data_IF_301561131750
#
_entry.id   IF_301561131750
#
_cell.length_a   1.000
_cell.length_b   1.000
_cell.length_c   1.000
_cell.angle_alpha   90.00
_cell.angle_beta   90.00
_cell.angle_gamma   90.00
#
_symmetry.space_group_name_H-M   'P 1'
#
loop_
_entity.id
_entity.type
_entity.pdbx_description
1 polymer ?
#
# COMPACT_ATOMS: atom_id res chain seq x y z
N UNK A 1 -0.10 -8.61 2.95
CA UNK A 1 -0.94 -7.82 3.90
C UNK A 1 -1.93 -6.83 3.63
N UNK A 2 -3.51 -7.03 3.63
CA UNK A 2 -4.06 -5.83 2.96
C UNK A 2 -4.58 -4.97 4.65
N UNK A 3 -4.58 -3.66 4.09
CA UNK A 3 -4.95 -2.35 5.56
C UNK A 3 -5.98 -2.20 5.00
N UNK A 4 -7.15 -1.87 5.15
CA UNK A 4 -8.69 -1.11 5.32
C UNK A 4 -8.37 0.44 5.22
N UNK A 5 -8.17 0.93 4.41
CA UNK A 5 -8.64 2.40 3.93
C UNK A 5 -9.42 3.30 3.53
N UNK A 6 -9.46 4.75 3.81
CA UNK A 6 -10.84 5.33 3.23
C UNK A 6 -9.85 6.59 1.94
N UNK A 7 -10.63 6.78 1.18
CA UNK A 7 -10.09 6.91 0.04
C UNK A 7 -9.73 8.90 0.38
N UNK A 8 -10.25 9.25 1.41
CA UNK A 8 -10.11 10.53 1.65
C UNK A 8 -8.90 10.80 2.64
N UNK A 9 -8.12 9.62 3.15
CA UNK A 9 -7.39 9.61 3.99
C UNK A 9 -5.75 10.37 4.04
N UNK A 10 -5.53 11.09 4.78
CA UNK A 10 -4.25 11.74 4.90
C UNK A 10 -3.04 11.30 4.85
N UNK A 11 -2.16 11.71 3.48
CA UNK A 11 -0.50 11.18 3.74
C UNK A 11 -0.52 10.57 5.21
N UNK A 12 -0.60 11.72 6.51
CA UNK A 12 -0.24 11.37 8.09
C UNK A 12 -1.33 9.85 8.58
N UNK A 13 -2.36 10.37 8.18
CA UNK A 13 -3.12 8.83 8.80
C UNK A 13 -2.24 8.09 7.92
N UNK A 14 -2.51 7.05 6.96
CA UNK A 14 -1.97 6.73 6.03
C UNK A 14 -0.47 5.72 6.37
N UNK A 15 0.51 6.75 6.91
CA UNK A 15 1.81 6.83 7.44
C UNK A 15 1.41 5.60 9.03
N UNK A 16 0.51 6.57 10.03
CA UNK A 16 0.37 6.26 11.12
C UNK A 16 -0.05 4.49 10.94
N UNK A 17 -0.87 4.11 9.98
CA UNK A 17 -1.71 3.16 9.83
C UNK A 17 -0.84 1.85 9.35
N UNK A 18 0.13 2.07 8.43
CA UNK A 18 1.44 1.30 8.10
C UNK A 18 2.26 1.29 9.06
N UNK A 19 2.05 2.35 10.00
CA UNK A 19 3.57 1.63 10.94
C UNK A 19 2.99 1.10 11.67
N UNK A 20 1.24 0.98 12.31
CA UNK A 20 1.09 0.44 13.51
C UNK A 20 0.60 -0.76 12.95
N UNK A 21 -0.12 -0.75 11.89
CA UNK A 21 -0.64 -2.28 11.34
C UNK A 21 0.29 -3.12 10.60
N UNK A 22 0.81 -2.48 9.73
CA UNK A 22 1.85 -2.91 8.62
C UNK A 22 3.02 -3.12 9.47
N UNK A 23 3.70 -2.86 9.44
CA UNK A 23 5.26 -2.80 10.07
C UNK A 23 5.64 -3.04 11.41
N UNK A 24 4.22 -3.23 11.94
CA UNK A 24 3.89 -3.94 13.28
C UNK A 24 4.32 -5.55 12.95
N UNK A 25 3.39 -6.14 11.63
CA UNK A 25 3.14 -7.15 11.66
C UNK A 25 4.42 -7.94 10.63
N UNK A 26 5.28 -7.20 10.00
CA UNK A 26 5.91 -7.86 8.85
C UNK A 26 7.56 -6.77 9.08
N UNK A 27 7.31 -6.45 10.60
CA UNK A 27 8.74 -5.61 10.48
C UNK A 27 9.13 -4.52 9.40
N UNK A 28 10.64 -4.43 9.54
CA UNK A 28 10.58 -2.93 8.25
C UNK A 28 11.59 -3.83 7.04
N UNK A 29 10.76 -3.07 6.13
CA UNK A 29 11.33 -3.35 4.79
C UNK A 29 12.23 -2.58 5.02
N UNK A 30 13.44 -3.22 3.97
CA UNK A 30 14.90 -2.95 3.30
C UNK A 30 14.50 -1.90 1.82
N UNK A 31 13.39 -2.29 1.22
CA UNK A 31 12.90 -1.98 -0.24
C UNK A 31 11.67 -1.66 -0.24
N UNK A 32 11.11 -0.39 -0.60
CA UNK A 32 9.39 -0.51 -0.59
C UNK A 32 9.13 0.07 -1.85
N UNK A 33 8.33 -0.60 -2.96
CA UNK A 33 8.05 0.07 -4.15
C UNK A 33 6.72 0.38 -3.74
N UNK A 34 6.14 1.94 -4.30
CA UNK A 34 5.26 2.60 -4.36
C UNK A 34 4.06 2.86 -5.29
N UNK A 35 2.87 3.00 -5.34
CA UNK A 35 2.46 3.86 -6.49
C UNK A 35 2.77 5.49 -6.49
N UNK A 36 2.84 6.23 -7.22
CA UNK A 36 2.95 7.45 -7.14
C UNK A 36 1.64 8.64 -7.14
N UNK A 37 0.88 7.91 -5.74
CA UNK A 37 -0.45 8.35 -5.28
C UNK A 37 0.11 10.21 -4.72
N UNK A 38 0.12 10.95 -4.64
CA UNK A 38 0.06 12.03 -3.34
C UNK A 38 0.70 11.92 -2.02
N UNK A 39 -0.04 10.87 -2.02
CA UNK A 39 -0.05 10.52 0.00
C UNK A 39 1.73 10.26 -0.38
N UNK A 40 2.03 9.35 -1.36
CA UNK A 40 3.31 8.70 -1.01
C UNK A 40 4.26 9.33 -1.69
N UNK A 41 3.95 10.44 -2.18
CA UNK A 41 5.25 11.28 -3.05
C UNK A 41 5.32 12.67 -2.11
N UNK A 42 4.75 12.39 -0.92
CA UNK A 42 4.64 13.74 0.85
C UNK A 42 6.08 13.82 1.09
N UNK A 43 6.62 15.07 1.42
CA UNK A 43 7.39 15.36 2.05
C UNK A 43 7.10 14.36 3.33
N UNK A 44 6.54 14.72 4.32
CA UNK A 44 6.07 13.64 5.37
C UNK A 44 6.97 12.25 4.98
N UNK A 45 6.16 11.52 3.90
CA UNK A 45 6.45 10.24 3.28
C UNK A 45 7.97 10.02 3.06
N UNK A 46 8.68 10.57 2.24
CA UNK A 46 9.42 10.58 2.18
C UNK A 46 10.83 11.16 3.17
N UNK A 47 10.52 11.57 3.75
CA UNK A 47 11.46 11.66 5.62
C UNK A 47 11.14 10.71 6.30
N UNK A 48 9.77 10.32 6.38
CA UNK A 48 9.47 8.97 7.06
C UNK A 48 10.64 7.49 6.90
N UNK A 49 10.93 7.59 5.25
CA UNK A 49 11.49 6.30 4.94
C UNK A 49 13.01 6.27 5.07
N UNK A 50 13.58 7.72 4.88
CA UNK A 50 14.58 8.10 5.41
C UNK A 50 14.88 7.72 6.98
N UNK A 51 14.49 8.29 8.12
CA UNK A 51 14.26 8.01 8.82
C UNK A 51 14.16 6.48 9.21
N UNK A 52 13.52 5.67 8.54
CA UNK A 52 13.86 3.85 9.18
C UNK A 52 15.00 3.30 7.99
N UNK A 53 15.64 4.05 7.10
CA UNK A 53 16.74 3.72 6.15
C UNK A 53 16.18 2.60 5.37
N UNK A 54 14.77 2.76 4.90
CA UNK A 54 14.28 2.17 4.07
C UNK A 54 14.28 2.69 2.54
N UNK A 55 14.84 1.96 1.33
CA UNK A 55 14.53 2.77 0.24
C UNK A 55 13.36 2.63 -0.60
N UNK A 56 12.99 3.57 -0.70
CA UNK A 56 11.38 4.07 -1.35
C UNK A 56 11.97 4.12 -2.87
N UNK A 57 11.24 3.43 -3.63
CA UNK A 57 11.11 3.35 -5.26
C UNK A 57 9.91 3.45 -5.46
N UNK A 58 9.08 4.38 -6.67
CA UNK A 58 7.60 4.49 -7.49
C UNK A 58 7.87 3.60 -8.57
N UNK A 59 6.42 3.10 -8.53
CA UNK A 59 6.83 2.32 -9.96
C UNK A 59 6.55 3.00 -11.19
N UNK A 60 6.58 2.52 -12.13
CA UNK A 60 6.29 3.58 -13.43
C UNK A 60 4.99 2.39 -14.11
N UNK A 61 4.32 3.60 -15.08
CA UNK A 61 3.10 3.49 -15.53
C UNK A 61 2.90 1.78 -16.73
N UNK A 62 4.26 1.28 -16.41
CA UNK A 62 4.63 0.40 -17.42
C UNK A 62 5.56 -0.52 -16.76
N UNK A 63 5.23 -1.15 -15.98
CA UNK A 63 6.08 -2.12 -14.74
C UNK A 63 4.82 -3.31 -14.95
N UNK A 64 4.67 -4.24 -16.00
CA UNK A 64 3.01 -5.02 -16.26
C UNK A 64 3.67 -6.33 -15.11
N UNK A 65 5.07 -6.43 -14.97
CA UNK A 65 4.93 -7.88 -14.09
C UNK A 65 5.25 -7.51 -12.73
N UNK A 66 5.68 -6.14 -12.00
CA UNK A 66 5.55 -6.45 -10.61
C UNK A 66 3.81 -6.00 -10.87
N UNK A 67 3.26 -4.82 -10.87
CA UNK A 67 2.32 -4.06 -10.92
C UNK A 67 0.98 -5.24 -11.29
N UNK A 68 1.16 -5.53 -12.79
CA UNK A 68 0.07 -6.33 -13.15
C UNK A 68 -0.09 -7.52 -11.86
N UNK A 69 0.66 -8.05 -11.15
CA UNK A 69 0.56 -9.52 -9.86
C UNK A 69 -0.45 -8.56 -8.89
N UNK A 70 0.29 -7.57 -8.39
CA UNK A 70 -0.31 -6.86 -7.28
C UNK A 70 -2.15 -6.72 -8.02
N UNK A 71 -2.01 -6.22 -8.73
CA UNK A 71 -3.20 -5.66 -9.90
C UNK A 71 -4.44 -6.98 -9.94
N UNK A 72 -3.82 -8.00 -9.77
CA UNK A 72 -4.50 -9.19 -10.44
C UNK A 72 -4.56 -9.92 -9.10
N UNK A 73 -3.82 -10.16 -8.01
CA UNK A 73 -4.18 -9.96 -6.42
C UNK A 73 -5.44 -9.14 -6.45
N UNK A 74 -5.66 -7.83 -6.31
CA UNK A 74 -6.33 -7.02 -5.77
C UNK A 74 -8.09 -7.31 -6.86
N UNK A 75 -7.60 -7.44 -7.74
CA UNK A 75 -8.73 -7.87 -8.54
C UNK A 75 -9.41 -9.01 -7.74
N UNK A 76 -8.77 -10.14 -7.59
CA UNK A 76 -9.27 -11.14 -7.33
C UNK A 76 -10.02 -11.30 -6.00
N UNK A 77 -9.36 -10.16 -4.95
CA UNK A 77 -9.44 -10.16 -3.75
C UNK A 77 -11.17 -9.35 -3.51
N UNK A 78 -11.61 -8.28 -4.85
CA UNK A 78 -12.29 -7.44 -4.88
C UNK A 78 -13.30 -8.72 -5.05
N UNK A 79 -13.53 -9.52 -6.05
CA UNK A 79 -13.94 -10.71 -6.41
C UNK A 79 -14.32 -11.19 -5.36
N UNK A 80 -14.04 -11.73 -4.64
CA UNK A 80 -14.35 -12.35 -3.42
C UNK A 80 -14.93 -11.66 -2.42
N UNK A 81 -14.64 -10.38 -2.06
CA UNK A 81 -15.36 -9.28 -1.35
C UNK A 81 -16.47 -9.16 -1.36
N UNK A 82 -16.48 -8.86 -3.20
CA UNK A 82 -18.14 -8.71 -3.50
C UNK A 82 -19.03 -9.79 -3.43
N UNK A 83 -18.67 -11.33 -3.85
CA UNK A 83 -19.29 -12.05 -3.85
C UNK A 83 -19.70 -12.75 -2.51
N UNK A 84 -18.90 -12.63 -1.45
CA UNK A 84 -19.22 -12.59 0.07
C UNK A 84 -20.61 -11.55 0.55
N UNK A 85 -20.35 -10.23 -0.02
CA UNK A 85 -21.30 -9.23 0.59
C UNK A 85 -22.91 -9.69 -0.34
N UNK A 86 -22.37 -10.02 -1.74
CA UNK A 86 -23.69 -10.38 -2.33
C UNK A 86 -24.12 -11.67 -2.03
N UNK A 87 -23.82 -12.45 -1.79
CA UNK A 87 -24.18 -13.90 -1.21
C UNK A 87 -24.44 -14.21 0.27
N UNK A 88 -23.92 -13.04 0.67
CA UNK A 88 -23.70 -13.73 2.04
C UNK A 88 -23.72 -14.98 3.01
N UNK A 89 -22.31 -15.69 2.59
CA UNK A 89 -21.78 -16.81 3.00
C UNK A 89 -20.73 -16.12 4.94
#
# INVERSE_FOLDING_TARGET
MLLPCHKHDTAMNTAIMIWNKGISHTGIFQNIISHRDPKFTSALWTNLHKLFGTKLSFSTPYHPQMDGLVERMIQTLEDIISRFCAYGI
#
